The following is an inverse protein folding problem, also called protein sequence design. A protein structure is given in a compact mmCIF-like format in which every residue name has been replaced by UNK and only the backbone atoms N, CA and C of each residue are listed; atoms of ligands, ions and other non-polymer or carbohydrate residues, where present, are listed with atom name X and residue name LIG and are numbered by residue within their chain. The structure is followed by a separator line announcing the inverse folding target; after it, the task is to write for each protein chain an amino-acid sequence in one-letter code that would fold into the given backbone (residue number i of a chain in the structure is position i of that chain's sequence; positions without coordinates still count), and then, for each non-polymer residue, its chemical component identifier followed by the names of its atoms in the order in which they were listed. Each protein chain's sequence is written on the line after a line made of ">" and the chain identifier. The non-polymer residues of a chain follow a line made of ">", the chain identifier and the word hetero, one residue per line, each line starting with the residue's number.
data_IF_817243480966
#
_entry.id   IF_817243480966
#
_cell.length_a   1.000
_cell.length_b   1.000
_cell.length_c   1.000
_cell.angle_alpha   90.00
_cell.angle_beta   90.00
_cell.angle_gamma   90.00
#
_symmetry.space_group_name_H-M   'P 1'
#
loop_
_entity.id
_entity.type
_entity.pdbx_description
1 polymer ?
#
# COMPACT_ATOMS: atom_id res chain seq x y z
N UNK A 1 4.07 -18.76 10.17
CA UNK A 1 5.04 -18.98 9.74
C UNK A 1 5.02 -17.46 9.16
N UNK A 2 5.81 -16.35 9.31
CA UNK A 2 5.95 -14.84 9.10
C UNK A 2 7.28 -14.44 8.40
N UNK A 3 7.14 -14.61 7.03
CA UNK A 3 8.19 -14.28 5.87
C UNK A 3 8.17 -12.42 6.07
N UNK A 4 9.45 -11.76 5.33
CA UNK A 4 9.16 -10.69 5.52
C UNK A 4 10.56 -9.93 5.06
N UNK A 5 10.26 -8.87 3.84
CA UNK A 5 11.86 -8.39 3.06
C UNK A 5 11.68 -6.88 2.91
N UNK A 6 11.73 -5.80 3.39
CA UNK A 6 12.02 -4.74 3.11
C UNK A 6 13.11 -4.30 2.04
N UNK A 7 12.34 -3.25 0.88
CA UNK A 7 13.32 -2.87 0.00
C UNK A 7 13.16 -1.39 -0.21
N UNK A 8 14.60 -0.68 -0.54
CA UNK A 8 15.02 0.32 -0.98
C UNK A 8 14.50 0.73 -2.10
N UNK A 9 13.60 2.04 -2.57
CA UNK A 9 13.23 2.03 -3.71
C UNK A 9 13.99 2.35 -4.82
N UNK A 10 13.74 1.86 -6.19
CA UNK A 10 14.70 2.35 -7.13
C UNK A 10 15.14 4.16 -7.18
N UNK A 11 16.75 4.15 -7.44
CA UNK A 11 16.50 5.78 -7.58
C UNK A 11 15.81 6.86 -8.31
N UNK A 12 15.25 6.38 -9.50
CA UNK A 12 14.23 7.48 -10.14
C UNK A 12 13.31 7.22 -9.03
N UNK A 13 12.71 6.75 -8.51
CA UNK A 13 11.31 6.43 -7.58
C UNK A 13 11.72 6.88 -5.88
N UNK A 14 12.66 6.98 -5.61
CA UNK A 14 13.68 7.40 -4.08
C UNK A 14 13.02 9.03 -3.47
N UNK A 15 12.32 10.08 -4.76
CA UNK A 15 11.88 10.81 -4.26
C UNK A 15 10.54 11.12 -3.97
N UNK A 16 9.60 9.55 -4.38
CA UNK A 16 8.35 9.93 -3.86
C UNK A 16 8.16 8.68 -3.15
N UNK A 17 8.41 7.37 -3.65
CA UNK A 17 8.64 6.57 -2.54
C UNK A 17 9.82 6.32 -1.21
N UNK A 18 8.98 5.82 -0.45
CA UNK A 18 9.60 6.14 1.17
C UNK A 18 10.58 4.51 1.33
N UNK A 19 9.84 3.36 0.67
CA UNK A 19 9.91 2.21 0.78
C UNK A 19 9.10 1.28 0.61
N UNK A 20 9.50 0.07 0.26
CA UNK A 20 8.48 -1.57 -0.42
C UNK A 20 8.93 -2.45 0.69
N UNK A 21 7.51 -2.94 0.61
CA UNK A 21 7.95 -3.99 1.98
C UNK A 21 7.04 -5.35 1.56
N UNK A 22 7.72 -6.89 1.44
CA UNK A 22 6.64 -7.67 1.36
C UNK A 22 6.40 -8.33 2.36
N UNK A 23 4.70 -9.01 2.41
CA UNK A 23 5.17 -10.23 3.41
C UNK A 23 4.45 -11.09 3.77
N UNK A 24 4.62 -12.15 3.85
CA UNK A 24 3.90 -13.57 3.70
C UNK A 24 3.62 -14.09 5.20
N UNK A 25 2.87 -14.77 5.14
CA UNK A 25 2.43 -15.20 6.25
C UNK A 25 1.22 -16.03 6.00
N UNK A 26 1.79 -17.35 6.38
CA UNK A 26 1.36 -19.15 6.46
C UNK A 26 0.92 -19.00 8.16
N UNK A 27 -0.64 -19.06 8.29
CA UNK A 27 -0.79 -19.43 9.54
C UNK A 27 -0.73 -20.63 9.75
N UNK A 28 -0.58 -20.79 11.08
CA UNK A 28 -0.33 -22.25 11.75
C UNK A 28 -2.00 -23.72 11.90
N UNK A 29 -2.42 -24.84 11.58
CA UNK A 29 -3.37 -25.21 11.35
C UNK A 29 -3.96 -24.63 12.79
N UNK A 30 -4.69 -24.23 13.29
CA UNK A 30 -6.14 -23.84 14.07
C UNK A 30 -5.69 -22.61 14.69
N UNK A 31 -4.93 -21.95 13.94
CA UNK A 31 -5.00 -20.22 14.62
C UNK A 31 -6.74 -19.90 13.38
N UNK A 32 -7.32 -19.22 14.50
CA UNK A 32 -8.64 -18.88 13.79
C UNK A 32 -8.49 -17.80 12.99
N UNK A 33 -9.37 -16.45 13.36
CA UNK A 33 -9.29 -15.37 12.20
C UNK A 33 -7.90 -14.24 13.32
N UNK A 34 -7.28 -13.54 12.73
CA UNK A 34 -6.78 -12.66 12.83
C UNK A 34 -6.79 -11.43 12.94
N UNK A 35 -6.98 -10.82 14.04
CA UNK A 35 -7.21 -9.23 14.13
C UNK A 35 -5.75 -8.56 14.56
N UNK A 36 -5.53 -7.81 13.61
CA UNK A 36 -4.49 -6.96 13.33
C UNK A 36 -5.16 -6.02 13.26
N UNK A 37 -4.23 -4.78 14.30
CA UNK A 37 -4.35 -3.37 14.63
C UNK A 37 -3.56 -2.49 13.71
N UNK A 38 -4.13 -1.43 12.81
CA UNK A 38 -3.03 -0.78 12.04
C UNK A 38 -3.94 0.74 12.79
N UNK A 39 -2.33 1.36 13.44
CA UNK A 39 -2.27 2.65 14.11
C UNK A 39 -2.94 3.97 13.11
N UNK A 40 -2.84 4.73 13.91
CA UNK A 40 -3.15 6.28 12.88
C UNK A 40 -1.60 6.34 12.65
N UNK A 41 -1.53 6.88 11.13
CA UNK A 41 -0.13 7.46 10.68
C UNK A 41 -0.51 8.49 9.76
N UNK A 42 0.10 8.93 9.42
CA UNK A 42 0.23 9.97 8.27
C UNK A 42 0.89 9.89 7.01
N UNK A 43 1.33 8.70 7.49
CA UNK A 43 1.86 7.99 5.72
C UNK A 43 0.87 6.98 4.62
N UNK A 44 1.39 7.52 3.53
CA UNK A 44 0.12 6.98 2.47
C UNK A 44 0.82 6.01 1.93
N UNK A 45 -0.12 5.16 1.57
CA UNK A 45 0.06 3.74 1.41
C UNK A 45 -0.81 3.44 -0.04
N UNK A 46 -0.08 2.17 -0.34
CA UNK A 46 -0.42 1.64 -1.30
C UNK A 46 -0.45 -0.20 -0.59
N UNK A 47 -1.88 -0.75 -0.76
CA UNK A 47 -1.49 -2.20 0.10
C UNK A 47 -1.89 -2.83 -1.32
N UNK A 48 -1.28 -4.17 -1.62
CA UNK A 48 -1.17 -5.00 -2.80
C UNK A 48 -1.58 -6.58 -1.94
N UNK A 49 -2.38 -6.93 -1.78
CA UNK A 49 -3.12 -7.84 -1.24
C UNK A 49 -3.19 -9.40 -2.54
N UNK A 50 -2.18 -9.70 -2.54
CA UNK A 50 -1.58 -10.59 -3.18
C UNK A 50 -2.56 -12.12 -3.08
N UNK A 51 -2.36 -12.57 -2.59
CA UNK A 51 -3.25 -14.02 -2.14
C UNK A 51 -4.60 -14.14 -2.06
N UNK A 52 -4.73 -13.22 -0.49
CA UNK A 52 -6.02 -13.54 0.21
C UNK A 52 -6.67 -11.76 0.66
N UNK A 53 -8.03 -11.85 0.34
CA UNK A 53 -8.56 -10.89 0.74
C UNK A 53 -8.57 -10.47 2.07
N UNK A 54 -8.56 -9.09 2.35
CA UNK A 54 -8.87 -9.05 3.67
C UNK A 54 -10.12 -8.10 4.39
N UNK A 55 -10.76 -8.07 5.60
CA UNK A 55 -11.76 -7.20 5.77
C UNK A 55 -11.37 -5.85 6.86
N UNK A 56 -11.57 -5.06 6.94
CA UNK A 56 -11.12 -3.66 7.68
C UNK A 56 -12.66 -3.51 8.30
N UNK A 57 -12.22 -2.70 9.47
CA UNK A 57 -13.24 -1.56 10.02
C UNK A 57 -12.41 -0.23 10.70
N UNK A 58 -13.28 0.39 10.58
CA UNK A 58 -12.69 1.56 11.66
C UNK A 58 -13.28 1.05 13.20
N UNK A 59 -12.40 1.18 14.13
CA UNK A 59 -12.54 1.21 15.55
C UNK A 59 -14.10 1.75 16.42
N UNK A 60 -14.40 2.54 15.56
CA UNK A 60 -15.78 2.71 16.01
C UNK A 60 -16.50 2.72 14.95
N UNK A 61 -17.05 1.27 14.23
CA UNK A 61 -17.53 0.79 13.50
C UNK A 61 -18.09 -0.84 13.73
N UNK A 62 -19.04 -1.01 13.85
CA UNK A 62 -19.70 -2.31 14.23
C UNK A 62 -19.32 -3.80 12.79
N UNK A 63 -19.30 -3.10 11.58
CA UNK A 63 -19.25 -4.26 10.75
C UNK A 63 -17.70 -3.74 9.98
N UNK A 64 -17.24 -5.17 9.75
CA UNK A 64 -15.79 -5.00 9.00
C UNK A 64 -16.58 -5.28 7.13
N UNK A 65 -15.75 -4.54 6.60
CA UNK A 65 -16.10 -4.53 5.23
C UNK A 65 -14.66 -5.12 4.54
N UNK A 66 -15.40 -6.01 3.22
CA UNK A 66 -14.52 -6.71 2.46
C UNK A 66 -13.84 -5.75 1.66
N UNK A 67 -12.10 -5.37 1.79
CA UNK A 67 -11.03 -4.68 1.10
C UNK A 67 -11.29 -4.79 -0.70
N UNK A 68 -10.90 -4.52 -1.42
CA UNK A 68 -10.01 -4.78 -2.76
C UNK A 68 -9.03 -5.04 -2.60
N UNK A 69 -8.59 -5.62 -3.40
CA UNK A 69 -6.89 -6.37 -3.72
C UNK A 69 -5.56 -5.16 -3.65
N UNK A 70 -6.32 -4.34 -4.18
CA UNK A 70 -5.36 -3.22 -4.27
C UNK A 70 -6.08 -1.92 -3.57
N UNK A 71 -5.74 -1.33 -1.94
CA UNK A 71 -5.75 -0.34 -1.42
C UNK A 71 -4.91 0.69 -1.18
N UNK A 72 -5.58 1.96 -1.27
CA UNK A 72 -5.18 3.40 -1.42
C UNK A 72 -5.22 3.87 0.45
N UNK A 73 -4.59 3.44 0.90
CA UNK A 73 -4.26 4.64 1.97
C UNK A 73 -3.80 5.88 2.40
N UNK A 74 -4.40 6.83 2.73
CA UNK A 74 -4.47 8.29 2.58
C UNK A 74 -4.12 8.54 4.50
N UNK A 75 -3.88 9.47 4.65
CA UNK A 75 -3.13 9.67 6.34
C UNK A 75 -4.64 9.36 7.15
N UNK A 76 -4.52 8.80 8.49
CA UNK A 76 -5.02 7.77 9.43
C UNK A 76 -5.06 8.58 10.80
N UNK A 77 -6.30 9.00 11.22
CA UNK A 77 -6.43 9.52 12.03
C UNK A 77 -7.32 8.57 13.08
N UNK A 78 -7.98 7.89 12.53
CA UNK A 78 -8.56 6.85 13.38
C UNK A 78 -8.20 5.05 13.17
N UNK A 79 -8.09 4.81 14.33
CA UNK A 79 -7.81 3.18 14.56
C UNK A 79 -8.09 2.21 13.58
N UNK A 80 -7.75 1.43 12.80
CA UNK A 80 -8.29 0.08 11.56
C UNK A 80 -8.03 -0.87 12.77
N UNK A 81 -9.13 -1.87 12.43
CA UNK A 81 -9.07 -3.36 12.83
C UNK A 81 -9.08 -3.98 11.20
N UNK A 82 -8.34 -4.92 11.29
CA UNK A 82 -7.76 -5.34 10.04
C UNK A 82 -7.90 -6.99 10.79
N UNK A 83 -8.98 -7.93 9.59
CA UNK A 83 -9.08 -9.10 9.80
C UNK A 83 -8.23 -10.02 8.60
N UNK A 84 -7.20 -11.09 8.69
CA UNK A 84 -7.54 -12.21 7.80
C UNK A 84 -7.90 -13.41 8.55
N UNK A 85 -8.12 -14.74 7.78
CA UNK A 85 -8.83 -16.08 8.09
C UNK A 85 -7.40 -16.83 7.49
N UNK A 86 -6.64 -16.71 6.48
CA UNK A 86 -5.93 -17.79 5.85
C UNK A 86 -4.40 -17.35 5.90
N UNK A 87 -3.96 -18.08 5.06
CA UNK A 87 -2.74 -17.65 4.44
C UNK A 87 -2.72 -16.06 3.33
N UNK A 88 -1.62 -15.31 3.71
CA UNK A 88 -1.58 -13.75 2.87
C UNK A 88 -0.16 -13.35 2.37
N UNK A 89 -0.25 -13.35 1.55
CA UNK A 89 0.72 -12.05 0.97
C UNK A 89 0.46 -11.04 0.84
N UNK A 90 1.12 -9.73 1.26
CA UNK A 90 0.74 -8.30 1.15
C UNK A 90 2.14 -7.42 0.55
N UNK A 91 2.03 -6.92 -0.43
CA UNK A 91 3.16 -6.26 -0.55
C UNK A 91 2.67 -4.72 -0.35
N UNK A 92 3.17 -3.62 0.26
CA UNK A 92 2.86 -2.38 1.04
C UNK A 92 4.09 -1.29 0.11
N UNK A 93 3.48 0.17 -0.40
CA UNK A 93 4.34 0.92 -1.16
C UNK A 93 4.43 2.18 -0.24
N UNK A 94 4.74 2.10 0.55
CA UNK A 94 5.19 3.45 1.30
C UNK A 94 5.28 4.55 0.56
N UNK A 95 4.77 5.93 0.88
CA UNK A 95 5.27 6.97 0.14
C UNK A 95 5.35 8.50 0.81
N UNK A 96 6.88 8.82 0.32
CA UNK A 96 7.02 10.15 1.28
C UNK A 96 6.33 11.55 1.30
N UNK A 97 6.04 11.94 2.27
CA UNK A 97 5.16 13.34 1.67
C UNK A 97 4.55 13.80 0.28
N UNK A 98 3.38 13.99 0.14
CA UNK A 98 3.20 14.27 -1.38
C UNK A 98 3.83 13.26 -2.71
N UNK A 99 4.51 12.01 -1.96
CA UNK A 99 4.92 11.05 -2.95
C UNK A 99 3.52 10.31 -3.97
N UNK A 100 2.45 10.30 -3.20
CA UNK A 100 1.73 9.43 -3.94
C UNK A 100 1.08 10.53 -5.02
N UNK A 101 0.77 11.88 -4.49
CA UNK A 101 0.16 12.65 -5.18
C UNK A 101 1.10 13.46 -6.36
N UNK A 102 2.44 13.09 -6.35
CA UNK A 102 3.02 13.92 -7.74
C UNK A 102 3.27 12.49 -8.43
N UNK A 103 3.07 11.32 -8.06
CA UNK A 103 3.83 10.31 -8.69
C UNK A 103 2.31 9.66 -9.47
N UNK A 104 1.21 9.80 -8.98
CA UNK A 104 0.12 9.03 -9.44
C UNK A 104 -1.33 9.83 -9.49
N UNK A 105 -0.85 11.34 -8.90
CA UNK A 105 -2.00 12.27 -9.17
C UNK A 105 -3.12 12.36 -8.37
N UNK A 106 -3.38 11.12 -7.08
CA UNK A 106 -4.37 11.23 -6.70
C UNK A 106 -4.47 12.54 -5.30
N UNK A 107 -5.21 12.90 -5.40
CA UNK A 107 -5.33 14.12 -4.18
C UNK A 107 -5.62 13.49 -3.03
N UNK A 108 -5.10 14.50 -2.30
CA UNK A 108 -4.78 14.28 -0.67
C UNK A 108 -6.10 13.87 0.12
N UNK A 109 -6.70 15.01 -0.42
CA UNK A 109 -7.94 15.23 0.39
C UNK A 109 -9.18 13.80 0.00
N UNK A 110 -9.08 13.58 -1.25
CA UNK A 110 -10.05 12.30 -1.45
C UNK A 110 -9.87 10.79 -0.78
N UNK A 111 -8.42 11.24 0.02
CA UNK A 111 -8.48 9.54 0.41
C UNK A 111 -8.29 10.03 2.00
N UNK A 112 -8.68 10.55 2.72
CA UNK A 112 -8.70 11.04 4.29
C UNK A 112 -8.97 9.82 4.90
N UNK A 113 -8.25 9.16 6.22
CA UNK A 113 -8.89 8.64 6.91
C UNK A 113 -10.01 7.36 6.71
N UNK A 114 -9.15 6.60 5.57
CA UNK A 114 -10.01 5.26 5.15
C UNK A 114 -8.52 5.02 4.11
N UNK A 115 -8.96 3.48 3.66
CA UNK A 115 -8.43 2.87 2.53
C UNK A 115 -9.60 2.95 1.13
N UNK A 116 -9.15 2.88 0.12
CA UNK A 116 -9.76 3.24 -1.41
C UNK A 116 -9.82 2.16 -2.32
N UNK A 117 -10.19 1.70 -3.29
CA UNK A 117 -10.23 1.05 -3.82
C UNK A 117 -9.07 1.37 -5.20
N UNK A 118 -8.29 0.89 -4.97
CA UNK A 118 -7.58 0.99 -5.70
C UNK A 118 -7.54 0.93 -7.56
N UNK A 119 -8.42 0.47 -7.99
CA UNK A 119 -8.81 0.39 -9.28
C UNK A 119 -9.96 1.60 -9.59
N UNK A 120 -10.27 1.77 -8.81
CA UNK A 120 -11.36 2.91 -8.62
C UNK A 120 -10.39 4.42 -8.69
N UNK A 121 -9.36 4.89 -7.87
CA UNK A 121 -8.22 5.66 -8.02
C UNK A 121 -7.26 5.85 -9.10
N UNK A 122 -6.73 4.44 -9.60
CA UNK A 122 -5.55 4.08 -10.54
C UNK A 122 -5.61 3.67 -12.12
N UNK A 123 -7.24 2.92 -11.97
CA UNK A 123 -7.84 2.17 -13.23
C UNK A 123 -7.54 0.69 -13.39
N UNK A 124 -7.55 0.00 -14.36
CA UNK A 124 -7.63 -1.33 -14.06
C UNK A 124 -6.09 -2.10 -14.66
N UNK A 125 -4.91 -1.34 -14.69
CA UNK A 125 -4.08 -1.54 -14.50
C UNK A 125 -2.98 -1.75 -13.32
N UNK A 126 -3.40 -1.33 -12.05
CA UNK A 126 -2.98 -2.24 -10.81
C UNK A 126 -3.39 -3.01 -10.02
N UNK A 127 -4.88 -3.38 -11.24
CA UNK A 127 -4.97 -5.15 -10.83
C UNK A 127 -4.30 -6.26 -11.65
N UNK A 128 -4.30 -5.89 -12.90
CA UNK A 128 -3.36 -6.63 -13.73
C UNK A 128 -1.59 -6.50 -12.91
N UNK A 129 -1.20 -5.69 -12.30
CA UNK A 129 0.35 -5.54 -11.41
C UNK A 129 -0.29 -6.64 -10.19
N UNK A 130 -1.19 -6.65 -9.78
CA UNK A 130 -1.47 -7.77 -8.24
C UNK A 130 -1.83 -9.08 -9.02
N UNK A 131 -2.69 -9.42 -9.99
CA UNK A 131 -2.64 -10.26 -10.80
C UNK A 131 -1.20 -11.15 -11.26
N UNK A 132 -0.05 -10.22 -11.51
CA UNK A 132 1.14 -10.86 -12.08
C UNK A 132 1.90 -10.96 -10.53
N UNK A 133 1.81 -10.03 -9.84
CA UNK A 133 2.40 -10.54 -8.58
C UNK A 133 1.86 -12.03 -7.81
N UNK A 134 0.80 -12.54 -8.13
CA UNK A 134 -0.22 -13.60 -7.39
C UNK A 134 0.73 -14.39 -8.47
N UNK A 135 1.43 -14.44 -9.20
CA UNK A 135 2.24 -15.70 -10.08
C UNK A 135 3.61 -16.04 -10.21
N UNK A 136 3.76 -15.28 -9.17
CA UNK A 136 5.34 -15.06 -8.47
C UNK A 136 5.64 -15.64 -7.04
N UNK A 137 6.71 -16.78 -6.56
CA UNK A 137 6.84 -16.28 -5.22
C UNK A 137 7.82 -15.75 -4.78
N UNK A 138 8.51 -15.33 -5.51
CA UNK A 138 9.54 -14.06 -4.90
C UNK A 138 9.34 -13.04 -4.76
N UNK A 139 9.96 -12.63 -3.24
CA UNK A 139 9.75 -11.44 -2.93
C UNK A 139 10.48 -9.82 -4.12
N UNK A 140 11.63 -10.89 -4.24
CA UNK A 140 12.48 -9.83 -5.54
C UNK A 140 11.83 -9.18 -6.69
N UNK A 141 11.48 -10.17 -7.34
CA UNK A 141 10.67 -10.18 -8.23
C UNK A 141 9.32 -9.38 -8.39
N UNK A 142 8.37 -9.77 -7.45
CA UNK A 142 7.54 -8.89 -6.56
C UNK A 142 7.40 -7.27 -6.82
N UNK A 143 9.13 -7.05 -5.64
CA UNK A 143 9.48 -5.92 -5.73
C UNK A 143 9.46 -5.08 -7.43
N UNK A 144 10.21 -6.28 -8.33
CA UNK A 144 10.67 -5.66 -9.38
C UNK A 144 9.56 -5.22 -10.51
N UNK A 145 8.43 -6.22 -10.05
CA UNK A 145 6.85 -5.69 -10.91
C UNK A 145 6.15 -4.56 -10.34
N UNK A 146 6.32 -4.57 -9.07
CA UNK A 146 5.98 -3.18 -8.75
C UNK A 146 6.84 -1.64 -8.76
N UNK A 147 8.49 -1.94 -9.13
CA UNK A 147 8.79 -1.09 -9.37
C UNK A 147 8.91 -0.22 -10.87
N UNK A 148 8.44 -1.20 -11.71
CA UNK A 148 8.64 -1.13 -13.47
C UNK A 148 7.09 -0.40 -13.24
N UNK A 149 6.03 -0.89 -12.48
CA UNK A 149 4.49 -0.22 -12.60
C UNK A 149 4.59 1.31 -12.10
N UNK A 150 5.51 1.36 -10.96
CA UNK A 150 5.41 2.59 -11.10
C UNK A 150 6.67 3.78 -11.53
N UNK A 151 7.52 3.02 -12.28
CA UNK A 151 8.62 3.92 -13.07
C UNK A 151 7.60 4.22 -14.16
N UNK A 152 6.97 2.97 -14.92
CA UNK A 152 5.84 3.88 -16.09
C UNK A 152 4.80 5.12 -15.77
N UNK A 153 4.99 5.20 -14.57
CA UNK A 153 4.18 6.64 -14.24
C UNK A 153 4.58 7.67 -14.07
N UNK A 154 6.23 7.62 -14.37
CA UNK A 154 7.17 9.04 -14.15
C UNK A 154 7.09 9.74 -15.39
N UNK A 155 6.42 9.39 -16.27
CA UNK A 155 6.13 10.50 -17.52
C UNK A 155 5.02 11.47 -16.98
N UNK A 156 4.75 10.97 -16.08
CA UNK A 156 2.86 11.79 -15.71
C UNK A 156 3.45 12.68 -14.54
N UNK A 157 4.74 12.67 -13.83
CA UNK A 157 5.03 13.53 -12.45
C UNK A 157 4.33 15.14 -12.66
N UNK A 158 3.63 15.11 -11.67
CA UNK A 158 3.50 16.58 -11.36
C UNK A 158 4.33 17.07 -10.98
N UNK A 159 4.50 18.62 -11.02
CA UNK A 159 5.63 19.61 -10.60
C UNK A 159 5.51 19.64 -8.94
N UNK A 160 6.71 19.80 -8.71
CA UNK A 160 7.09 19.99 -7.41
C UNK A 160 6.74 21.35 -7.13
N UNK A 161 5.90 21.53 -5.71
CA UNK A 161 5.29 22.31 -5.36
C UNK A 161 6.15 22.91 -4.15
N UNK A 162 6.19 24.33 -3.60
CA UNK A 162 7.02 25.07 -2.94
C UNK A 162 6.82 24.18 -1.31
N UNK A 163 6.34 23.67 -1.30
CA UNK A 163 5.64 22.82 0.53
C UNK A 163 6.27 21.42 0.16
N UNK A 164 6.54 20.66 -0.86
CA UNK A 164 7.43 19.33 -1.13
C UNK A 164 8.51 19.68 -0.72
N UNK A 165 9.72 20.55 -0.65
CA UNK A 165 10.33 20.93 -0.23
C UNK A 165 10.38 20.87 1.42
N UNK A 166 9.56 21.61 2.00
CA UNK A 166 9.76 21.94 3.12
C UNK A 166 9.07 20.54 4.12
N UNK A 167 8.45 19.78 3.41
CA UNK A 167 7.75 18.44 4.00
C UNK A 167 9.42 17.51 3.79
N UNK A 168 10.15 17.49 2.49
CA UNK A 168 10.91 16.36 2.39
C UNK A 168 12.33 16.95 3.86
N UNK A 169 12.17 17.94 4.26
CA UNK A 169 13.35 18.91 5.05
C UNK A 169 12.73 18.08 6.68
N UNK A 170 11.45 18.28 6.85
CA UNK A 170 10.78 17.67 8.10
C UNK A 170 11.21 16.15 8.66
N UNK A 171 11.49 15.71 7.63
CA UNK A 171 11.83 14.09 7.27
C UNK A 171 13.19 13.46 7.78
N UNK A 172 14.49 14.50 8.08
CA UNK A 172 15.45 13.94 7.75
C UNK A 172 15.68 14.13 9.21
#
# INVERSE_FOLDING_TARGET
>A
MIKFKLFEPHPLLATFVQSIFVVDHVLDPGEGVIVGQYPPTPQHCIFLYIKEKFKAKKVNESEYRIRSKAVVVGPQVTRMELTVSHDYTVAVVGFRPGGLFRLLGIPMEEIFDDGFDGFELMGNDINDLVERCAQVESFDTTCEFIENYLLGKLSRVKELLPIDGALNEMIQ
#
